data_IF_428793085502
#
_entry.id   IF_428793085502
#
_cell.length_a   1.000
_cell.length_b   1.000
_cell.length_c   1.000
_cell.angle_alpha   90.00
_cell.angle_beta   90.00
_cell.angle_gamma   90.00
#
_symmetry.space_group_name_H-M   'P 1'
#
loop_
_entity.id
_entity.type
_entity.pdbx_description
1 polymer ?
#
# COMPACT_ATOMS: atom_id res chain seq x y z
N UNK A 1 -4.93 7.02 -19.62
CA UNK A 1 -5.99 6.51 -20.25
C UNK A 1 -5.99 4.84 -20.31
N UNK A 2 -5.58 4.50 -21.09
CA UNK A 2 -5.54 2.87 -21.24
C UNK A 2 -4.59 2.34 -20.26
N UNK A 3 -3.59 2.57 -19.84
CA UNK A 3 -2.98 1.91 -18.84
C UNK A 3 -3.86 1.28 -17.24
N UNK A 4 -4.65 2.55 -17.13
CA UNK A 4 -5.43 1.86 -15.88
C UNK A 4 -6.27 1.24 -15.86
N UNK A 5 -7.38 1.37 -17.28
CA UNK A 5 -8.30 0.21 -17.89
C UNK A 5 -7.80 -0.89 -17.68
N UNK A 6 -6.48 -1.29 -18.46
CA UNK A 6 -5.82 -2.94 -18.49
C UNK A 6 -5.75 -3.26 -16.68
N UNK A 7 -5.16 -2.85 -16.17
CA UNK A 7 -5.07 -2.55 -14.67
C UNK A 7 -6.30 -2.98 -14.40
N UNK A 8 -7.11 -2.12 -14.30
CA UNK A 8 -8.16 -3.00 -13.75
C UNK A 8 -9.02 -3.83 -14.40
N UNK A 9 -9.10 -3.78 -15.20
CA UNK A 9 -9.34 -5.57 -16.00
C UNK A 9 -8.79 -6.86 -15.57
N UNK A 10 -7.47 -6.85 -15.32
CA UNK A 10 -6.47 -7.88 -14.71
C UNK A 10 -7.09 -8.14 -13.14
N UNK A 11 -6.88 -7.15 -12.46
CA UNK A 11 -7.51 -7.01 -11.04
C UNK A 11 -8.59 -7.63 -10.65
N UNK A 12 -9.86 -7.15 -11.48
CA UNK A 12 -11.31 -7.41 -11.76
C UNK A 12 -11.13 -9.13 -11.97
N UNK A 13 -10.29 -10.00 -12.87
CA UNK A 13 -10.22 -11.24 -12.81
C UNK A 13 -9.34 -12.25 -11.65
N UNK A 14 -8.49 -11.40 -11.20
CA UNK A 14 -7.98 -11.86 -9.88
C UNK A 14 -8.77 -11.98 -8.38
N UNK A 15 -9.62 -11.18 -8.60
CA UNK A 15 -10.28 -10.77 -6.75
C UNK A 15 -10.60 -11.97 -6.54
N UNK A 16 -11.11 -12.93 -7.26
CA UNK A 16 -11.94 -14.09 -6.29
C UNK A 16 -10.43 -15.33 -5.87
N UNK A 17 -9.36 -15.23 -6.23
CA UNK A 17 -8.01 -15.86 -6.04
C UNK A 17 -6.97 -14.96 -5.33
N UNK A 18 -7.05 -13.66 -5.52
CA UNK A 18 -5.93 -12.99 -5.00
C UNK A 18 -5.64 -13.67 -3.46
N UNK A 19 -6.42 -14.11 -2.32
CA UNK A 19 -5.74 -14.47 -1.30
C UNK A 19 -5.66 -15.80 -1.11
N UNK A 20 -4.48 -16.19 -1.98
CA UNK A 20 -3.15 -16.92 -1.93
C UNK A 20 -2.39 -17.30 -0.38
N UNK A 21 -2.31 -17.97 -0.43
CA UNK A 21 -1.39 -18.43 1.24
C UNK A 21 -0.39 -17.65 1.40
N UNK A 22 0.38 -17.41 -0.24
CA UNK A 22 0.98 -16.56 -0.51
C UNK A 22 1.39 -15.13 -0.04
N UNK A 23 0.33 -14.32 -0.65
CA UNK A 23 -0.43 -13.32 -0.50
C UNK A 23 -0.87 -12.84 0.67
N UNK A 24 -1.46 -13.83 1.61
CA UNK A 24 -2.14 -14.07 3.10
C UNK A 24 -0.54 -13.82 3.88
N UNK A 25 0.34 -14.65 3.48
CA UNK A 25 1.46 -14.28 3.96
C UNK A 25 2.40 -13.39 4.18
N UNK A 26 2.73 -12.50 2.75
CA UNK A 26 3.33 -11.37 2.66
C UNK A 26 2.78 -10.27 3.25
N UNK A 27 1.30 -10.41 3.05
CA UNK A 27 0.62 -9.17 4.12
C UNK A 27 0.74 -9.34 5.33
N UNK A 28 0.93 -10.36 6.29
CA UNK A 28 0.90 -10.51 7.50
C UNK A 28 2.36 -10.22 8.15
N UNK A 29 3.25 -9.92 7.27
CA UNK A 29 4.44 -9.58 7.74
C UNK A 29 4.85 -8.11 7.42
N UNK A 30 3.77 -7.52 6.50
CA UNK A 30 3.84 -6.36 6.23
C UNK A 30 3.18 -5.66 7.79
N UNK A 31 2.06 -5.76 8.34
CA UNK A 31 0.69 -5.64 9.35
C UNK A 31 2.16 -5.97 10.59
N UNK A 32 2.95 -6.85 10.92
CA UNK A 32 4.06 -7.02 11.46
C UNK A 32 4.77 -6.07 11.65
N UNK A 33 5.05 -5.39 10.37
CA UNK A 33 6.53 -4.33 10.22
C UNK A 33 5.51 -3.05 10.68
N UNK A 34 4.32 -2.79 10.43
CA UNK A 34 3.35 -1.85 10.88
C UNK A 34 3.57 -1.69 12.17
N UNK A 35 3.08 -2.64 12.88
CA UNK A 35 2.66 -2.92 14.52
C UNK A 35 4.14 -2.12 15.06
N UNK A 36 5.26 -2.37 14.31
CA UNK A 36 6.35 -2.78 15.27
C UNK A 36 6.73 -1.48 14.87
N UNK A 37 6.73 -0.26 13.78
CA UNK A 37 6.86 0.62 13.64
C UNK A 37 6.29 1.73 13.93
N UNK A 38 4.49 1.52 14.21
CA UNK A 38 3.71 2.54 14.79
C UNK A 38 3.09 2.37 15.99
N UNK A 39 3.71 2.62 17.14
CA UNK A 39 3.25 2.38 18.72
C UNK A 39 2.19 2.73 19.26
N UNK A 40 1.20 3.04 18.66
CA UNK A 40 -0.06 3.56 18.21
C UNK A 40 -1.11 3.59 17.52
N UNK A 41 -1.61 2.77 16.76
CA UNK A 41 -2.67 2.45 16.13
C UNK A 41 -4.55 3.01 16.35
N UNK A 42 -4.52 2.86 17.47
CA UNK A 42 -6.16 3.53 17.84
C UNK A 42 -6.85 4.81 17.19
N UNK A 43 -5.43 5.74 17.64
CA UNK A 43 -5.71 7.38 17.40
C UNK A 43 -5.13 8.06 15.61
N UNK A 44 -5.36 6.22 15.13
CA UNK A 44 -4.56 7.06 13.40
C UNK A 44 -5.91 6.43 12.55
N UNK A 45 -6.11 7.82 11.69
CA UNK A 45 -6.56 7.61 10.61
C UNK A 45 -6.03 7.27 9.23
N UNK A 46 -6.49 6.16 8.62
CA UNK A 46 -5.06 5.30 7.48
C UNK A 46 -5.80 5.00 6.05
N UNK A 47 -4.79 5.81 5.25
CA UNK A 47 -5.25 5.38 3.84
C UNK A 47 -4.48 3.85 3.18
N UNK A 48 -5.31 3.26 2.96
CA UNK A 48 -4.83 1.45 2.53
C UNK A 48 -5.33 2.35 0.64
N UNK A 49 -3.85 2.73 0.30
CA UNK A 49 -3.31 2.80 -1.46
C UNK A 49 -3.57 1.34 -1.95
N UNK A 50 -4.57 1.32 -3.05
CA UNK A 50 -4.32 -0.08 -3.68
C UNK A 50 -4.76 -1.02 -2.94
N UNK A 51 -5.76 -0.50 -1.90
CA UNK A 51 -5.85 -2.13 -0.84
C UNK A 51 -6.23 -3.50 -1.19
N UNK A 52 -7.20 -3.16 -2.39
CA UNK A 52 -7.46 -4.85 -3.10
C UNK A 52 -8.56 -5.59 -1.88
N UNK A 53 -8.08 -6.78 -1.81
CA UNK A 53 -9.25 -7.67 -0.93
C UNK A 53 -9.06 -7.26 0.20
N UNK A 54 -8.50 -6.13 0.92
CA UNK A 54 -8.23 -5.77 2.12
C UNK A 54 -7.41 -6.75 3.31
N UNK A 55 -6.35 -7.28 2.80
CA UNK A 55 -5.34 -7.83 3.31
C UNK A 55 -4.49 -7.60 4.49
N UNK A 56 -4.28 -5.77 4.16
CA UNK A 56 -3.41 -5.44 5.02
C UNK A 56 -5.14 -4.12 6.02
N UNK A 57 -5.93 -3.62 5.18
CA UNK A 57 -7.20 -2.46 6.05
C UNK A 57 -7.63 -3.48 6.54
N UNK A 58 -8.51 -5.15 6.44
CA UNK A 58 -8.84 -5.23 7.57
C UNK A 58 -8.19 -5.70 9.30
N UNK A 59 -7.12 -5.93 9.42
CA UNK A 59 -6.48 -6.48 10.47
C UNK A 59 -6.01 -4.48 11.11
N UNK A 60 -5.71 -4.27 9.86
CA UNK A 60 -5.23 -2.64 10.49
C UNK A 60 -7.02 -1.92 11.50
N UNK A 61 -8.02 -1.95 10.09
CA UNK A 61 -9.29 -1.21 11.14
C UNK A 61 -9.93 -2.02 12.19
N UNK A 62 -9.36 -2.83 12.97
CA UNK A 62 -9.68 -3.38 13.97
C UNK A 62 -8.25 -2.96 15.27
N UNK A 63 -7.18 -2.07 14.88
CA UNK A 63 -6.44 -1.61 16.06
C UNK A 63 -6.45 -0.03 15.23
N UNK A 64 -6.67 0.59 14.59
CA UNK A 64 -6.90 1.95 13.81
C UNK A 64 -8.21 2.40 14.55
N UNK A 65 -8.43 4.01 14.54
CA UNK A 65 -9.52 4.74 14.61
C UNK A 65 -10.41 4.69 13.17
N UNK A 66 -10.05 4.52 12.38
CA UNK A 66 -9.94 4.38 10.54
C UNK A 66 -9.60 3.73 9.85
N UNK A 67 -10.10 3.40 8.84
CA UNK A 67 -9.34 2.98 7.70
C UNK A 67 -10.42 3.08 6.36
N UNK A 68 -9.56 4.28 5.42
CA UNK A 68 -10.34 4.26 4.07
C UNK A 68 -9.44 3.75 2.84
N UNK A 69 -9.80 2.49 2.42
CA UNK A 69 -9.37 1.78 1.17
C UNK A 69 -9.51 1.94 0.47
N UNK A 70 -8.58 2.38 -0.54
CA UNK A 70 -8.82 2.87 -2.15
C UNK A 70 -8.40 1.91 -3.07
N UNK A 71 -9.32 1.54 -4.01
CA UNK A 71 -8.78 0.58 -4.87
C UNK A 71 -9.45 0.73 -6.44
N UNK A 72 -8.85 0.98 -7.34
CA UNK A 72 -9.54 0.64 -8.86
C UNK A 72 -10.77 -0.27 -9.30
N UNK A 73 -10.33 -1.29 -8.55
CA UNK A 73 -11.12 -2.41 -9.08
C UNK A 73 -12.49 -2.82 -7.91
N UNK A 74 -13.27 -2.79 -8.22
CA UNK A 74 -14.52 -2.74 -7.52
C UNK A 74 -14.90 -4.06 -7.44
N UNK A 75 -14.18 -4.98 -8.35
CA UNK A 75 -14.15 -6.52 -7.95
C UNK A 75 -13.67 -7.10 -6.18
N UNK A 76 -12.04 -6.08 -6.25
CA UNK A 76 -11.40 -6.39 -5.41
C UNK A 76 -11.97 -5.59 -3.71
N UNK A 77 -12.88 -4.81 -4.00
CA UNK A 77 -13.38 -4.06 -3.04
C UNK A 77 -14.81 -5.23 -2.55
N UNK A 78 -15.13 -5.42 -3.44
CA UNK A 78 -16.24 -6.50 -3.74
C UNK A 78 -15.81 -7.75 -2.37
N UNK A 79 -14.96 -8.24 -2.79
CA UNK A 79 -14.07 -9.39 -1.55
C UNK A 79 -13.68 -8.20 -0.19
N UNK A 80 -12.96 -7.71 -0.45
CA UNK A 80 -13.04 -7.02 1.18
C UNK A 80 -14.28 -6.40 1.80
N UNK A 81 -15.22 -5.84 1.19
CA UNK A 81 -16.83 -5.53 1.70
C UNK A 81 -17.05 -6.68 2.54
N UNK A 82 -16.92 -8.37 2.03
CA UNK A 82 -17.67 -9.20 2.39
C UNK A 82 -16.67 -9.58 3.31
N UNK A 83 -15.76 -9.54 3.32
CA UNK A 83 -14.72 -9.99 4.40
C UNK A 83 -15.37 -8.90 6.06
N UNK A 84 -15.20 -7.50 5.59
CA UNK A 84 -15.47 -6.68 6.68
C UNK A 84 -16.92 -7.33 7.23
N UNK A 85 -17.60 -7.24 6.31
CA UNK A 85 -19.10 -7.81 7.39
C UNK A 85 -18.98 -9.03 8.27
N UNK A 86 -18.17 -10.02 7.37
CA UNK A 86 -17.89 -11.11 7.94
C UNK A 86 -17.22 -10.99 9.71
N UNK A 87 -16.47 -10.16 9.71
CA UNK A 87 -15.95 -9.68 10.81
C UNK A 87 -16.39 -8.57 11.39
N UNK A 88 -17.97 -8.22 11.38
CA UNK A 88 -18.25 -7.10 11.99
C UNK A 88 -17.07 -5.69 12.29
N UNK A 89 -16.07 -5.57 11.27
CA UNK A 89 -15.44 -4.26 11.25
C UNK A 89 -16.04 -3.17 10.29
N UNK A 90 -16.39 -2.27 11.28
CA UNK A 90 -17.50 -1.17 11.04
C UNK A 90 -16.42 0.19 10.38
N UNK A 91 -15.22 0.66 11.29
CA UNK A 91 -14.48 1.63 10.97
C UNK A 91 -13.37 1.60 9.75
N UNK A 92 -14.61 0.94 8.30
CA UNK A 92 -13.70 1.00 7.45
C UNK A 92 -14.78 1.50 6.45
N UNK A 93 -14.01 2.56 5.76
CA UNK A 93 -14.47 3.05 4.15
C UNK A 93 -13.72 2.35 2.76
N UNK A 94 -14.64 2.16 1.76
CA UNK A 94 -14.00 1.66 0.47
C UNK A 94 -14.91 2.20 -0.82
N UNK A 95 -13.31 2.71 -0.90
CA UNK A 95 -13.50 3.79 -2.49
C UNK A 95 -12.82 3.07 -4.01
N UNK A 96 -13.66 3.23 -4.49
CA UNK A 96 -13.50 2.94 -5.74
C UNK A 96 -12.99 4.09 -6.60
N UNK A 97 -11.79 3.96 -6.69
CA UNK A 97 -10.86 5.55 -7.10
C UNK A 97 -9.89 5.62 -7.54
N UNK A 98 -9.34 6.08 -8.97
CA UNK A 98 -8.04 6.69 -8.76
C UNK A 98 -7.54 7.66 -8.38
N UNK A 99 -6.81 7.86 -7.57
CA UNK A 99 -6.53 9.37 -6.45
C UNK A 99 -5.33 9.68 -7.96
N UNK A 100 -4.87 9.42 -8.87
CA UNK A 100 -4.08 10.16 -9.77
C UNK A 100 -5.18 11.07 -10.54
N UNK A 101 -6.37 10.46 -10.95
CA UNK A 101 -7.39 11.09 -11.06
C UNK A 101 -8.45 12.02 -10.74
N UNK A 102 -8.43 12.04 -9.45
CA UNK A 102 -9.53 12.28 -8.17
C UNK A 102 -8.70 11.96 -7.05
N UNK A 103 -8.19 12.90 -6.62
CA UNK A 103 -7.57 12.89 -5.12
C UNK A 103 -9.03 13.13 -4.25
N UNK A 104 -8.86 13.02 -2.63
CA UNK A 104 -9.45 12.91 -1.94
C UNK A 104 -9.05 14.50 -1.03
N UNK A 105 -10.18 14.80 -0.56
CA UNK A 105 -10.53 16.04 0.07
C UNK A 105 -9.58 15.75 1.42
N UNK A 106 -9.83 14.38 2.17
CA UNK A 106 -9.29 13.96 3.34
C UNK A 106 -7.68 13.94 3.42
N UNK A 107 -7.28 14.55 4.46
CA UNK A 107 -5.85 13.96 4.89
C UNK A 107 -5.84 12.66 5.95
N UNK A 108 -4.60 11.79 6.12
CA UNK A 108 -4.56 10.93 6.96
C UNK A 108 -3.42 11.07 7.64
N UNK A 109 -3.38 9.95 8.90
CA UNK A 109 -1.84 9.65 9.55
C UNK A 109 -1.20 9.58 9.21
N UNK A 110 -1.32 8.14 8.51
CA UNK A 110 -0.47 6.99 8.20
C UNK A 110 -1.04 6.74 6.46
N UNK A 111 -0.75 6.15 5.53
CA UNK A 111 -0.48 6.12 4.16
C UNK A 111 -0.13 4.70 4.34
N UNK A 112 -0.46 3.43 3.76
CA UNK A 112 -0.15 1.80 3.50
C UNK A 112 -0.20 1.95 2.13
N UNK A 113 0.87 1.50 1.46
CA UNK A 113 0.88 1.02 0.00
C UNK A 113 1.55 -0.14 0.02
N UNK A 114 0.86 -1.50 -0.19
CA UNK A 114 1.60 -2.69 -0.28
C UNK A 114 1.83 -3.48 -1.59
N UNK A 115 2.69 -3.68 -2.47
CA UNK A 115 2.89 -3.86 -3.44
C UNK A 115 1.59 -3.61 -5.14
N UNK A 116 2.01 -2.37 -4.64
CA UNK A 116 1.00 -1.29 -5.94
C UNK A 116 1.94 -0.86 -6.56
N UNK A 117 3.03 -0.08 -5.52
CA UNK A 117 3.79 1.31 -6.34
C UNK A 117 4.46 0.39 -7.45
N UNK A 118 4.80 -0.74 -7.66
CA UNK A 118 5.46 -1.44 -8.53
C UNK A 118 4.68 -1.07 -10.22
N UNK A 119 3.41 -1.09 -9.93
CA UNK A 119 2.34 -1.02 -11.06
C UNK A 119 1.90 0.59 -11.36
N UNK A 120 2.72 1.52 -10.89
CA UNK A 120 1.82 2.51 -11.17
C UNK A 120 2.95 3.46 -12.05
N UNK A 121 2.56 3.90 -12.77
CA UNK A 121 3.05 4.54 -13.94
C UNK A 121 3.85 5.43 -14.01
N UNK A 122 3.45 6.33 -13.15
CA UNK A 122 4.17 7.98 -12.65
C UNK A 122 4.11 7.38 -11.81
N UNK A 123 5.78 7.49 -10.97
CA UNK A 123 6.38 7.35 -9.60
C UNK A 123 6.09 8.73 -8.83
N UNK A 124 6.25 9.71 -9.99
CA UNK A 124 6.50 11.25 -9.38
C UNK A 124 4.96 11.54 -9.03
N UNK A 125 4.13 11.51 -9.49
CA UNK A 125 2.80 11.86 -9.42
C UNK A 125 2.27 11.32 -8.18
N UNK A 126 2.39 9.79 -8.20
CA UNK A 126 1.99 8.86 -7.14
C UNK A 126 2.78 9.27 -5.57
N UNK A 127 4.16 10.08 -5.48
CA UNK A 127 4.59 10.34 -4.81
C UNK A 127 3.94 11.55 -4.01
N UNK A 128 3.84 12.64 -5.43
CA UNK A 128 3.11 14.32 -4.74
C UNK A 128 1.58 13.66 -4.03
N UNK A 129 0.84 12.77 -4.92
CA UNK A 129 -0.40 12.50 -4.09
C UNK A 129 -0.33 11.52 -3.00
N UNK A 130 1.07 11.29 -2.45
CA UNK A 130 0.56 10.30 -0.87
C UNK A 130 1.34 12.00 -0.08
N UNK A 131 2.55 12.32 -0.46
CA UNK A 131 2.37 13.78 0.13
C UNK A 131 1.07 15.02 0.70
N UNK A 132 0.54 14.90 -0.64
CA UNK A 132 -0.76 16.17 -0.50
C UNK A 132 -1.54 14.54 0.76
N UNK A 133 -1.78 13.66 0.55
CA UNK A 133 -3.00 13.24 1.77
C UNK A 133 -2.53 12.63 3.01
N UNK A 134 -0.93 12.97 3.01
CA UNK A 134 -0.70 13.22 4.60
C UNK A 134 -0.88 14.42 5.48
N UNK A 135 -1.20 14.21 6.37
CA UNK A 135 -1.19 15.17 7.57
C UNK A 135 0.51 15.61 7.54
N UNK A 136 0.58 16.83 8.28
CA UNK A 136 2.10 17.46 9.40
C UNK A 136 2.34 15.88 10.11
N UNK A 137 3.63 15.77 9.51
CA UNK A 137 4.23 14.59 10.32
C UNK A 137 3.76 13.16 10.33
N UNK A 138 2.45 13.16 9.50
CA UNK A 138 2.29 11.92 8.66
C UNK A 138 3.09 10.92 8.40
N UNK A 139 3.17 9.84 8.06
CA UNK A 139 3.96 8.82 7.71
C UNK A 139 3.55 8.13 6.36
N UNK A 140 4.65 7.84 5.10
CA UNK A 140 4.03 7.15 4.35
C UNK A 140 4.56 5.63 4.60
N UNK A 141 3.82 4.27 4.60
CA UNK A 141 4.39 3.26 4.71
C UNK A 141 4.57 1.83 3.32
N UNK A 142 5.38 2.04 3.11
CA UNK A 142 5.68 1.33 1.56
C UNK A 142 6.17 -0.18 1.67
N UNK A 143 5.34 -1.09 1.48
CA UNK A 143 5.88 -2.45 1.27
C UNK A 143 6.30 -3.04 -0.15
N UNK A 144 7.08 -3.18 -1.18
CA UNK A 144 7.14 -3.49 -2.31
C UNK A 144 8.75 -4.58 -2.54
N UNK A 145 8.99 -4.67 -3.69
CA UNK A 145 9.91 -5.86 -4.35
C UNK A 145 11.21 -5.18 -4.79
N UNK A 146 12.32 -5.14 -4.18
CA UNK A 146 13.57 -4.84 -4.80
C UNK A 146 14.02 -5.25 -6.09
N UNK A 147 14.27 -4.40 -6.68
CA UNK A 147 14.95 -4.63 -8.41
C UNK A 147 15.93 -5.55 -8.48
N UNK A 148 15.79 -6.74 -9.06
CA UNK A 148 16.82 -7.86 -9.38
C UNK A 148 17.55 -7.32 -10.55
N UNK A 149 18.34 -8.57 -11.23
CA UNK A 149 18.89 -9.09 -12.62
C UNK A 149 17.17 -9.91 -13.08
N UNK A 150 16.60 -10.51 -12.18
CA UNK A 150 15.48 -10.92 -12.84
C UNK A 150 14.18 -10.25 -12.74
N UNK A 151 14.24 -9.26 -11.75
CA UNK A 151 12.55 -8.60 -11.41
C UNK A 151 13.51 -7.17 -11.64
N UNK A 152 12.43 -6.45 -12.95
CA UNK A 152 13.17 -5.29 -13.54
C UNK A 152 12.03 -4.24 -12.93
N UNK A 153 10.71 -4.53 -12.51
CA UNK A 153 9.74 -4.04 -11.87
C UNK A 153 9.76 -3.67 -10.16
N UNK A 154 10.72 -4.10 -9.99
CA UNK A 154 11.40 -3.30 -8.51
C UNK A 154 11.90 -2.21 -8.50
N UNK A 155 11.80 -2.32 -6.95
CA UNK A 155 13.04 -0.78 -6.42
C UNK A 155 14.19 -0.77 -6.74
N UNK A 156 15.26 0.29 -6.52
CA UNK A 156 16.78 0.16 -5.84
C UNK A 156 16.37 1.08 -4.64
N UNK A 157 16.36 0.74 -3.20
CA UNK A 157 16.38 1.25 -2.23
C UNK A 157 16.67 2.52 -2.26
N UNK A 158 17.95 3.04 -2.71
CA UNK A 158 18.71 4.32 -2.06
C UNK A 158 17.66 5.31 -3.18
N UNK A 159 17.44 5.09 -4.47
CA UNK A 159 16.86 5.71 -5.74
C UNK A 159 15.37 6.41 -4.95
N UNK A 160 14.56 4.82 -4.34
CA UNK A 160 13.62 5.43 -4.01
C UNK A 160 13.43 6.25 -2.78
N UNK A 161 14.57 6.42 -1.83
CA UNK A 161 14.81 6.85 -0.86
C UNK A 161 15.24 8.80 -1.31
N UNK A 162 16.07 8.56 -2.44
CA UNK A 162 16.04 10.32 -3.16
C UNK A 162 14.99 10.56 -3.57
N UNK A 163 14.38 9.48 -4.38
CA UNK A 163 13.24 10.14 -4.93
C UNK A 163 11.69 10.89 -3.80
N UNK A 164 12.01 9.92 -2.65
CA UNK A 164 10.84 10.04 -1.17
C UNK A 164 11.26 11.90 -0.80
N UNK A 165 13.03 11.94 -0.48
CA UNK A 165 13.04 13.35 -0.09
C UNK A 165 12.91 14.83 -1.08
N UNK A 166 13.23 14.61 -2.53
CA UNK A 166 12.88 15.04 -3.53
C UNK A 166 11.31 15.62 -3.15
N UNK A 167 10.32 14.70 -2.75
CA UNK A 167 8.75 14.91 -2.40
C UNK A 167 8.62 15.15 -1.39
N UNK A 168 9.58 16.01 -0.46
CA UNK A 168 9.10 16.37 0.83
C UNK A 168 9.45 15.26 1.91
N UNK A 169 9.41 14.14 1.80
CA UNK A 169 9.85 13.49 3.10
C UNK A 169 11.36 13.50 3.73
N UNK A 170 10.89 12.81 4.67
CA UNK A 170 12.51 12.88 5.64
C UNK A 170 12.43 11.58 6.78
N UNK A 171 13.21 11.62 7.58
CA UNK A 171 13.03 10.14 8.16
C UNK A 171 12.75 8.69 7.58
N UNK A 172 13.84 8.86 6.72
CA UNK A 172 13.21 7.44 5.65
C UNK A 172 14.51 6.31 6.04
N UNK A 173 13.50 5.45 6.17
CA UNK A 173 14.36 4.15 6.73
C UNK A 173 13.37 2.93 6.08
N UNK A 174 14.54 1.78 5.61
CA UNK A 174 14.33 0.77 4.73
C UNK A 174 14.80 -0.24 5.43
N UNK A 175 14.21 -1.35 5.60
CA UNK A 175 14.82 -3.08 5.23
C UNK A 175 13.74 -3.83 4.55
N UNK A 176 14.60 -5.26 4.67
CA UNK A 176 14.35 -6.21 3.84
C UNK A 176 13.48 -7.23 4.96
N UNK A 177 12.22 -7.07 5.06
CA UNK A 177 11.44 -8.44 5.63
C UNK A 177 11.22 -9.71 5.00
N UNK A 178 11.50 -9.96 3.86
CA UNK A 178 11.59 -11.69 3.30
C UNK A 178 12.15 -11.73 2.73
N UNK A 179 12.78 -12.66 1.79
CA UNK A 179 13.49 -13.24 0.52
C UNK A 179 13.64 -14.47 0.03
N UNK A 180 12.77 -14.82 -1.05
CA UNK A 180 12.39 -16.06 -1.52
C UNK A 180 13.15 -16.35 -3.21
N UNK A 181 13.58 -17.28 -3.11
CA UNK A 181 13.32 -17.36 -4.93
C UNK A 181 12.47 -17.70 -6.00
N UNK A 182 10.65 -17.95 -5.16
CA UNK A 182 9.55 -17.54 -5.85
C UNK A 182 8.66 -16.94 -4.87
N UNK A 183 9.65 -15.61 -5.15
CA UNK A 183 8.90 -14.56 -4.18
C UNK A 183 8.09 -13.47 -5.58
N UNK A 184 8.58 -13.04 -6.60
CA UNK A 184 7.43 -12.21 -7.38
C UNK A 184 7.70 -12.90 -8.81
N UNK A 185 6.62 -13.44 -9.64
CA UNK A 185 6.71 -13.94 -10.84
C UNK A 185 7.40 -14.98 -11.60
N UNK A 186 7.53 -15.69 -10.15
CA UNK A 186 8.46 -16.99 -9.97
C UNK A 186 10.34 -16.67 -10.24
N UNK A 187 10.52 -15.72 -9.83
CA UNK A 187 11.74 -15.35 -9.99
C UNK A 187 12.12 -14.86 -7.87
N UNK A 188 13.80 -15.06 -7.59
CA UNK A 188 14.14 -14.60 -6.44
C UNK A 188 14.04 -12.96 -6.70
N UNK A 189 13.27 -12.87 -5.08
CA UNK A 189 13.21 -10.97 -4.83
C UNK A 189 12.92 -11.04 -3.46
N UNK A 190 12.89 -9.65 -3.45
CA UNK A 190 13.07 -9.30 -1.49
C UNK A 190 11.91 -8.78 -1.75
N UNK A 191 11.32 -8.36 -0.37
CA UNK A 191 10.12 -7.77 -0.16
C UNK A 191 10.96 -7.04 0.86
N UNK A 192 10.80 -5.42 0.40
CA UNK A 192 11.01 -4.44 1.51
C UNK A 192 9.69 -3.67 2.27
N UNK A 193 10.37 -3.32 3.11
CA UNK A 193 9.47 -2.18 4.16
C UNK A 193 10.20 -0.91 4.33
N UNK A 194 9.64 0.09 3.39
CA UNK A 194 10.12 1.08 3.86
C UNK A 194 9.29 2.72 4.54
N UNK A 195 9.38 3.37 5.73
CA UNK A 195 8.73 4.40 6.31
C UNK A 195 9.00 5.44 6.08
N UNK A 196 8.62 6.44 5.47
CA UNK A 196 9.01 7.86 5.49
C UNK A 196 8.13 8.85 6.17
N UNK A 197 8.57 10.00 6.82
CA UNK A 197 7.71 10.67 7.19
C UNK A 197 7.52 12.20 6.78
N UNK A 198 6.40 12.69 6.43
CA UNK A 198 6.28 14.39 5.82
C UNK A 198 7.07 15.36 6.46
N UNK A 199 7.50 15.78 5.99
CA UNK A 199 8.69 16.69 6.19
C UNK A 199 7.43 18.03 6.90
N UNK A 200 7.71 18.86 7.72
CA UNK A 200 6.91 19.75 8.06
C UNK A 200 8.05 21.08 6.90
N UNK A 201 6.59 21.99 6.46
CA UNK A 201 6.71 23.00 5.73
C UNK A 201 7.88 24.23 6.83
#
# INVERSE_FOLDING_TARGET
MCYTKSMKHDFNHKAETFDSPKNIFLANLVCQAIEKQIALLSDKEILDFGGGTGLLALPLAKQAKSVTLVDISEKMLEQSRLKAEQQDIKNIQFLEQDLLEKPLEQEFDLIVVSRVLHHMPDLDATLAIFHHHLREKGQVLIADFVKTDTNHHGFELPELGNKLAQFGFSSIDSQILYSAEDLFQGNYSELFFTVAQKSLA
#
